data_IF_602439894643
#
_entry.id   IF_602439894643
#
_cell.length_a   1.000
_cell.length_b   1.000
_cell.length_c   1.000
_cell.angle_alpha   90.00
_cell.angle_beta   90.00
_cell.angle_gamma   90.00
#
_symmetry.space_group_name_H-M   'P 1'
#
loop_
_entity.id
_entity.type
_entity.pdbx_description
1 polymer ?
#
# COMPACT_ATOMS: atom_id res chain seq x y z
N UNK A 1 4.98 13.09 -9.33
CA UNK A 1 4.01 12.06 -10.09
C UNK A 1 3.76 10.42 -10.09
N UNK A 2 5.00 9.97 -9.01
CA UNK A 2 4.53 8.80 -8.99
C UNK A 2 3.65 8.17 -8.15
N UNK A 3 3.17 9.55 -7.01
CA UNK A 3 2.14 9.47 -5.58
C UNK A 3 0.82 8.64 -6.53
N UNK A 4 0.76 9.26 -7.54
CA UNK A 4 -1.04 9.27 -8.16
C UNK A 4 -0.41 7.53 -8.68
N UNK A 5 0.13 7.30 -9.51
CA UNK A 5 0.35 6.06 -9.64
C UNK A 5 -0.20 4.95 -8.87
N UNK A 6 0.80 4.86 -8.00
CA UNK A 6 0.32 4.05 -6.47
C UNK A 6 -1.00 3.98 -6.11
N UNK A 7 -1.73 5.27 -5.98
CA UNK A 7 -2.97 5.44 -5.53
C UNK A 7 -4.14 4.33 -6.70
N UNK A 8 -3.65 5.20 -8.23
CA UNK A 8 -4.17 3.91 -8.84
C UNK A 8 -4.53 2.61 -8.95
N UNK A 9 -3.20 2.05 -9.10
CA UNK A 9 -2.21 0.83 -8.62
C UNK A 9 -3.25 0.07 -7.77
N UNK A 10 -3.78 0.76 -6.42
CA UNK A 10 -4.22 0.46 -5.04
C UNK A 10 -5.67 0.15 -5.71
N UNK A 11 -6.24 1.47 -6.20
CA UNK A 11 -7.86 1.81 -6.31
C UNK A 11 -7.94 0.29 -7.35
N UNK A 12 -7.29 -0.01 -7.83
CA UNK A 12 -7.59 -1.07 -8.92
C UNK A 12 -7.63 -2.73 -8.32
N UNK A 13 -6.89 -2.56 -7.49
CA UNK A 13 -6.09 -4.04 -6.65
C UNK A 13 -7.29 -3.80 -5.33
N UNK A 14 -8.05 -2.74 -4.76
CA UNK A 14 -8.97 -3.36 -4.20
C UNK A 14 -10.41 -3.51 -5.11
N UNK A 15 -10.49 -3.29 -6.24
CA UNK A 15 -11.81 -3.29 -6.89
C UNK A 15 -11.99 -4.82 -7.32
N UNK A 16 -10.43 -5.37 -7.60
CA UNK A 16 -10.60 -6.84 -7.66
C UNK A 16 -10.62 -7.82 -6.95
N UNK A 17 -10.22 -7.07 -5.48
CA UNK A 17 -10.44 -7.73 -4.12
C UNK A 17 -11.84 -7.74 -3.83
N UNK A 18 -12.39 -6.69 -4.22
CA UNK A 18 -13.96 -6.84 -3.78
C UNK A 18 -14.76 -7.64 -4.95
N UNK A 19 -14.16 -7.66 -6.38
CA UNK A 19 -14.99 -8.70 -7.66
C UNK A 19 -14.46 -10.39 -6.58
N UNK A 20 -13.47 -10.66 -6.29
CA UNK A 20 -13.19 -12.00 -6.08
C UNK A 20 -13.95 -12.36 -4.63
N UNK A 21 -14.02 -10.69 -3.64
CA UNK A 21 -14.50 -11.42 -2.34
C UNK A 21 -13.39 -11.73 -1.47
N UNK A 22 -11.82 -11.39 -1.88
CA UNK A 22 -10.77 -12.28 -0.86
C UNK A 22 -10.42 -11.04 -0.09
N UNK A 23 -9.73 -11.49 0.87
CA UNK A 23 -8.60 -10.32 1.88
C UNK A 23 -7.57 -9.54 0.74
N UNK A 24 -7.27 -8.13 0.72
CA UNK A 24 -6.18 -7.73 0.12
C UNK A 24 -5.13 -7.00 1.39
N UNK A 25 -3.97 -7.54 0.95
CA UNK A 25 -3.08 -6.81 1.70
C UNK A 25 -2.00 -6.05 0.82
N UNK A 26 -2.20 -4.82 1.20
CA UNK A 26 -1.16 -3.67 0.51
C UNK A 26 0.16 -3.30 1.27
N UNK A 27 1.26 -4.03 0.53
CA UNK A 27 2.32 -3.41 1.05
C UNK A 27 3.07 -2.29 0.79
N UNK A 28 4.24 -2.01 1.54
CA UNK A 28 4.83 -0.83 1.04
C UNK A 28 4.03 0.77 0.25
N UNK A 29 3.10 0.82 1.79
CA UNK A 29 2.13 2.03 1.06
C UNK A 29 2.86 3.09 1.50
N UNK A 30 3.74 3.85 0.55
CA UNK A 30 4.53 5.21 0.42
C UNK A 30 3.52 6.22 0.00
N UNK A 31 2.41 6.84 -0.42
CA UNK A 31 1.59 7.99 -0.80
C UNK A 31 0.16 7.71 -0.29
N UNK A 32 0.53 9.36 0.14
CA UNK A 32 -1.39 9.24 0.67
C UNK A 32 -1.70 9.60 -0.09
N UNK A 33 -2.04 9.39 -1.43
CA UNK A 33 -2.88 9.01 -2.58
C UNK A 33 -3.74 7.49 -2.05
N UNK A 34 -2.82 6.29 -2.02
CA UNK A 34 -3.02 5.24 -1.69
C UNK A 34 -3.61 4.48 -0.15
N UNK A 35 -2.92 5.46 0.43
CA UNK A 35 -3.44 5.53 1.90
C UNK A 35 -5.02 5.56 2.26
N UNK A 36 -5.61 7.05 1.28
CA UNK A 36 -6.61 7.58 1.21
C UNK A 36 -7.69 6.30 0.68
N UNK A 37 -7.21 5.98 -0.55
CA UNK A 37 -8.05 4.76 -1.06
C UNK A 37 -8.18 3.87 -0.23
N UNK A 38 -7.25 2.93 0.66
CA UNK A 38 -7.26 1.43 1.55
C UNK A 38 -7.99 2.72 2.61
N UNK A 39 -8.21 3.49 2.91
CA UNK A 39 -9.53 4.25 4.27
C UNK A 39 -10.63 4.15 3.66
N UNK A 40 -10.58 4.85 1.85
CA UNK A 40 -12.13 4.85 1.45
C UNK A 40 -12.50 3.20 1.57
N UNK A 41 -11.94 2.40 1.62
CA UNK A 41 -12.57 1.02 1.12
C UNK A 41 -12.63 0.51 2.44
N UNK A 42 -11.53 0.44 3.59
CA UNK A 42 -12.43 0.49 4.72
C UNK A 42 -13.23 0.86 5.00
N UNK A 43 -13.68 2.11 4.86
CA UNK A 43 -14.75 2.96 5.13
C UNK A 43 -16.39 2.61 4.75
N UNK A 44 -16.29 1.91 3.21
CA UNK A 44 -17.50 2.09 2.31
C UNK A 44 -17.65 0.74 2.35
N UNK A 45 -17.86 -0.07 3.90
CA UNK A 45 -18.09 -1.37 3.79
C UNK A 45 -18.75 -2.31 2.42
N UNK A 46 -18.81 -3.08 2.28
CA UNK A 46 -19.68 -4.13 0.75
C UNK A 46 -20.88 -4.39 0.99
N UNK A 47 -21.51 -3.67 0.43
CA UNK A 47 -23.20 -4.16 0.67
C UNK A 47 -23.15 -5.14 -0.23
N UNK A 48 -22.62 -6.42 -0.47
CA UNK A 48 -23.33 -7.46 -1.36
C UNK A 48 -22.82 -8.77 -0.40
N UNK A 49 -22.81 -9.24 0.52
CA UNK A 49 -23.86 -10.69 0.29
C UNK A 49 -24.57 -10.47 1.57
N UNK A 50 -25.93 -11.45 1.59
CA UNK A 50 -27.32 -11.49 2.04
C UNK A 50 -27.06 -12.83 3.15
N UNK A 51 -25.77 -13.30 2.87
CA UNK A 51 -25.67 -15.37 3.79
C UNK A 51 -24.48 -15.08 4.72
N UNK A 52 -25.01 -14.93 5.94
CA UNK A 52 -24.21 -15.33 7.00
C UNK A 52 -22.67 -14.55 7.72
N UNK A 53 -22.72 -13.84 8.40
CA UNK A 53 -21.16 -13.82 8.64
C UNK A 53 -20.25 -12.16 8.20
N UNK A 54 -20.47 -11.76 7.56
CA UNK A 54 -19.73 -10.20 7.23
C UNK A 54 -20.15 -8.70 7.51
N UNK A 55 -20.47 -8.46 8.79
CA UNK A 55 -20.60 -6.78 9.05
C UNK A 55 -19.55 -5.68 9.23
N UNK A 56 -18.28 -6.15 8.73
CA UNK A 56 -16.96 -5.50 8.77
C UNK A 56 -16.91 -5.45 7.49
N UNK A 57 -16.05 -3.99 7.00
CA UNK A 57 -16.08 -3.81 5.82
C UNK A 57 -15.44 -4.38 4.58
N UNK A 58 -14.62 -3.67 3.68
CA UNK A 58 -14.06 -4.74 2.83
C UNK A 58 -12.34 -5.08 3.60
N UNK A 59 -12.27 -6.02 3.48
CA UNK A 59 -10.78 -6.51 4.20
C UNK A 59 -10.01 -6.13 3.62
N UNK A 60 -9.69 -4.92 3.37
CA UNK A 60 -8.10 -4.49 3.04
C UNK A 60 -7.27 -3.37 4.16
N UNK A 61 -5.51 -4.20 4.03
CA UNK A 61 -5.03 -3.82 5.15
C UNK A 61 -3.64 -3.08 4.03
N UNK A 62 -2.95 -2.43 4.79
CA UNK A 62 -2.42 -1.36 4.31
C UNK A 62 -1.05 -0.99 5.33
N UNK A 63 0.57 -1.67 4.96
CA UNK A 63 1.54 -1.77 5.72
C UNK A 63 2.41 -0.44 5.39
N UNK A 64 2.11 0.68 5.69
CA UNK A 64 3.08 2.04 5.51
C UNK A 64 4.86 1.35 6.12
N UNK A 65 5.51 1.68 5.35
CA UNK A 65 7.14 1.55 5.92
C UNK A 65 7.42 2.96 6.36
N UNK A 66 8.37 2.32 7.64
CA UNK A 66 9.18 3.43 8.14
C UNK A 66 9.71 4.70 7.57
N UNK A 67 10.52 4.19 6.40
CA UNK A 67 10.91 5.17 5.18
C UNK A 67 10.09 6.10 4.63
N UNK A 68 8.83 5.69 4.44
CA UNK A 68 7.31 6.58 3.97
C UNK A 68 6.97 7.34 4.95
N UNK A 69 7.61 7.26 6.18
CA UNK A 69 7.47 8.42 7.45
C UNK A 69 7.71 8.71 7.93
N UNK A 70 9.08 8.84 7.75
CA UNK A 70 10.40 9.77 7.95
C UNK A 70 11.11 10.50 6.81
N UNK A 71 11.16 9.62 5.81
CA UNK A 71 12.13 9.96 4.97
C UNK A 71 11.11 10.91 3.53
N UNK A 72 11.61 11.96 3.20
CA UNK A 72 11.24 12.66 2.30
C UNK A 72 12.32 12.59 0.51
N UNK A 73 11.89 12.64 -0.47
CA UNK A 73 12.14 12.56 -1.60
C UNK A 73 13.50 13.35 -2.09
N UNK A 74 14.14 14.13 -1.53
CA UNK A 74 14.50 15.31 -1.23
C UNK A 74 16.06 14.86 -1.58
N UNK A 75 16.30 13.66 -0.81
CA UNK A 75 17.94 13.23 -0.47
C UNK A 75 17.81 12.19 -2.45
N UNK A 76 16.97 12.02 -2.81
CA UNK A 76 17.00 11.25 -4.14
C UNK A 76 17.60 12.05 -5.22
N UNK A 77 17.46 13.79 -4.51
CA UNK A 77 18.30 14.90 -5.40
C UNK A 77 19.46 15.39 -5.03
N UNK A 78 20.21 14.76 -4.13
CA UNK A 78 21.39 14.87 -3.88
C UNK A 78 22.60 15.18 -4.85
N UNK A 79 23.39 16.20 -5.02
CA UNK A 79 24.71 16.56 -5.92
C UNK A 79 25.30 14.98 -6.17
N UNK A 80 25.46 14.21 -4.86
CA UNK A 80 26.29 12.86 -4.82
C UNK A 80 25.70 11.83 -4.77
N UNK A 81 25.89 10.88 -6.06
CA UNK A 81 25.29 9.87 -6.17
C UNK A 81 25.27 8.59 -5.30
N UNK A 82 26.45 8.71 -4.92
CA UNK A 82 26.15 7.80 -3.11
C UNK A 82 25.54 7.95 -2.12
N UNK A 83 25.17 9.74 -2.18
CA UNK A 83 24.35 9.39 -1.13
C UNK A 83 22.70 9.06 -1.53
N UNK A 84 22.69 10.03 -2.74
CA UNK A 84 21.07 9.44 -3.51
C UNK A 84 20.94 7.95 -3.71
N UNK A 85 22.06 7.47 -3.87
CA UNK A 85 21.89 5.85 -3.98
C UNK A 85 21.41 4.92 -2.80
N UNK A 86 21.89 5.49 -1.70
CA UNK A 86 21.50 4.77 -0.57
C UNK A 86 20.20 4.48 -0.43
N UNK A 87 19.33 5.94 -0.70
CA UNK A 87 17.96 6.28 -0.37
C UNK A 87 17.28 5.61 -1.17
N UNK A 88 17.90 4.16 -1.96
CA UNK A 88 17.24 3.60 -2.83
C UNK A 88 17.49 2.42 -2.04
N UNK A 89 16.10 1.88 -1.38
CA UNK A 89 15.89 0.75 -0.54
C UNK A 89 16.64 -0.36 -0.75
N UNK A 90 17.91 -1.00 -0.84
CA UNK A 90 18.39 -1.89 -1.01
C UNK A 90 17.77 -3.21 -0.14
N UNK A 91 16.86 -2.47 0.92
CA UNK A 91 16.42 -2.98 1.92
C UNK A 91 14.80 -3.78 1.73
N UNK A 92 14.50 -3.55 0.70
CA UNK A 92 13.04 -3.50 0.08
C UNK A 92 13.28 -4.74 0.00
N UNK A 93 14.37 -5.34 -0.77
CA UNK A 93 14.14 -6.78 -1.19
C UNK A 93 14.41 -7.83 0.96
N UNK A 94 14.67 -7.48 1.17
CA UNK A 94 14.67 -8.04 2.81
C UNK A 94 13.51 -8.35 3.53
N UNK A 95 12.81 -7.55 3.07
CA UNK A 95 10.79 -7.20 3.94
C UNK A 95 10.03 -8.16 3.07
N UNK A 96 10.52 -7.96 1.80
CA UNK A 96 9.59 -9.00 0.85
C UNK A 96 9.58 -10.40 0.93
N UNK A 97 10.90 -10.46 1.18
CA UNK A 97 11.54 -12.02 1.66
C UNK A 97 10.67 -12.70 2.99
N UNK A 98 10.74 -11.60 3.64
CA UNK A 98 9.97 -11.90 5.61
C UNK A 98 8.76 -12.02 5.25
N UNK A 99 7.76 -11.63 4.88
CA UNK A 99 6.04 -11.34 4.77
C UNK A 99 6.16 -12.29 3.36
N UNK A 100 6.32 -13.27 2.85
CA UNK A 100 6.11 -13.85 2.23
C UNK A 100 6.07 -15.39 2.76
N UNK A 101 6.20 -15.38 4.29
CA UNK A 101 6.80 -16.53 5.29
C UNK A 101 5.49 -16.81 6.49
N UNK A 102 4.55 -16.01 6.20
CA UNK A 102 4.07 -15.89 7.43
C UNK A 102 2.66 -15.86 7.17
#
# INVERSE_FOLDING_TARGET
MLMQLEGEATSRAIRLADFVNTPLYVVHVMSIDAMEEIAKAKKSGGVTHFLLFQTAGQRVIGEPIVAGLVLDDSGIWDPDFSIAAKQEPIHLLLFSLLCFSL
#
